data_IF_209937801359
#
_entry.id   IF_209937801359
#
_cell.length_a   1.000
_cell.length_b   1.000
_cell.length_c   1.000
_cell.angle_alpha   90.00
_cell.angle_beta   90.00
_cell.angle_gamma   90.00
#
_symmetry.space_group_name_H-M   'P 1'
#
loop_
_entity.id
_entity.type
_entity.pdbx_description
1 polymer ?
#
# COMPACT_ATOMS: atom_id res chain seq x y z
N UNK A 1 20.15 -1.43 17.58
CA UNK A 1 18.74 -0.77 17.06
C UNK A 1 18.69 0.72 17.82
N UNK A 2 17.78 1.19 17.73
CA UNK A 2 17.68 2.98 17.83
C UNK A 2 16.11 2.83 19.33
N UNK A 3 17.10 3.82 20.15
CA UNK A 3 16.33 4.12 20.95
C UNK A 3 15.22 5.37 20.98
N UNK A 4 14.36 5.75 20.74
CA UNK A 4 13.55 6.89 20.09
C UNK A 4 13.21 7.71 21.47
N UNK A 5 12.61 8.62 21.51
CA UNK A 5 12.17 10.06 22.61
C UNK A 5 10.55 9.43 22.58
N UNK A 6 9.80 9.58 23.77
CA UNK A 6 8.69 8.97 23.65
C UNK A 6 7.36 9.50 22.73
N UNK A 7 7.51 10.64 22.00
CA UNK A 7 6.68 11.24 21.18
C UNK A 7 6.81 10.39 19.77
N UNK A 8 7.87 9.92 19.63
CA UNK A 8 8.18 9.48 18.24
C UNK A 8 8.06 8.12 18.17
N UNK A 9 8.54 7.80 19.53
CA UNK A 9 7.68 5.99 19.84
C UNK A 9 6.22 5.42 19.66
N UNK A 10 5.92 6.96 20.61
CA UNK A 10 4.26 6.73 20.42
C UNK A 10 3.94 7.14 19.36
N UNK A 11 4.05 8.05 18.16
CA UNK A 11 3.78 7.73 16.76
C UNK A 11 4.18 6.84 16.07
N UNK A 12 5.51 5.91 15.79
CA UNK A 12 5.42 5.03 15.20
C UNK A 12 4.89 3.81 15.58
N UNK A 13 4.45 3.16 16.97
CA UNK A 13 4.00 2.68 17.11
C UNK A 13 2.57 2.62 16.85
N UNK A 14 1.70 3.95 17.02
CA UNK A 14 0.48 4.05 16.85
C UNK A 14 0.10 4.03 14.80
N UNK A 15 1.42 4.76 13.96
CA UNK A 15 1.20 4.43 12.43
C UNK A 15 1.67 2.78 12.32
N UNK A 16 2.10 2.15 13.05
CA UNK A 16 2.30 0.30 12.45
C UNK A 16 1.20 -0.19 13.17
N UNK A 17 -0.04 0.05 14.02
CA UNK A 17 -1.29 -0.27 14.71
C UNK A 17 -2.17 0.41 13.84
N UNK A 18 -2.08 1.45 13.05
CA UNK A 18 -2.68 1.91 11.70
C UNK A 18 -2.70 1.03 10.71
N UNK A 19 -1.55 1.15 10.06
CA UNK A 19 -1.23 0.24 8.71
C UNK A 19 -2.25 -1.53 9.27
N UNK A 20 -2.14 -2.08 10.52
CA UNK A 20 -2.57 -3.53 10.65
C UNK A 20 -3.80 -3.55 10.41
N UNK A 21 -4.93 -2.05 10.90
CA UNK A 21 -6.09 -2.14 11.59
C UNK A 21 -6.96 -1.46 9.67
N UNK A 22 -5.96 -0.59 9.18
CA UNK A 22 -6.43 -0.50 7.90
C UNK A 22 -6.36 -1.25 6.76
N UNK A 23 -5.29 -2.22 6.68
CA UNK A 23 -4.82 -3.37 5.72
C UNK A 23 -6.15 -4.51 6.30
N UNK A 24 -6.68 -4.97 7.29
CA UNK A 24 -7.94 -5.79 7.65
C UNK A 24 -9.20 -4.79 7.31
N UNK A 25 -9.28 -3.64 6.90
CA UNK A 25 -10.64 -2.94 6.28
C UNK A 25 -10.14 -3.42 5.18
N UNK A 26 -8.67 -2.84 4.45
CA UNK A 26 -8.74 -3.13 3.04
C UNK A 26 -9.01 -4.50 2.42
N UNK A 27 -8.63 -5.56 3.48
CA UNK A 27 -9.32 -7.26 3.01
C UNK A 27 -10.32 -7.62 3.04
N UNK A 28 -11.33 -6.57 3.85
CA UNK A 28 -13.23 -6.64 4.44
C UNK A 28 -13.56 -6.07 3.30
N UNK A 29 -13.08 -5.27 2.90
CA UNK A 29 -14.04 -3.98 1.86
C UNK A 29 -13.99 -4.58 0.51
N UNK A 30 -12.34 -5.21 0.22
CA UNK A 30 -12.28 -6.03 -0.98
C UNK A 30 -13.71 -7.45 -1.35
N UNK A 31 -14.24 -7.68 0.02
CA UNK A 31 -15.04 -8.90 -0.01
C UNK A 31 -16.86 -8.26 -0.23
N UNK A 32 -16.78 -6.85 0.14
CA UNK A 32 -17.87 -5.83 -0.54
C UNK A 32 -18.22 -5.94 -1.60
N UNK A 33 -18.94 -5.03 -2.18
CA UNK A 33 -19.68 -5.02 -3.30
C UNK A 33 -20.03 -3.50 -3.20
N UNK A 34 -19.65 -2.68 -2.50
CA UNK A 34 -19.14 -0.93 -2.14
C UNK A 34 -17.88 -1.00 -2.92
N UNK A 35 -17.59 -0.40 -4.07
CA UNK A 35 -16.66 0.14 -4.52
C UNK A 35 -16.40 1.72 -3.57
N UNK A 36 -16.79 2.28 -2.85
CA UNK A 36 -16.30 3.32 -2.27
C UNK A 36 -15.53 2.78 -1.10
N UNK A 37 -16.01 1.67 -0.35
CA UNK A 37 -15.65 1.25 0.55
C UNK A 37 -14.22 1.08 0.36
N UNK A 38 -14.30 0.48 -1.15
CA UNK A 38 -12.93 -0.29 -1.11
C UNK A 38 -12.00 1.17 -1.75
N UNK A 39 -12.05 2.45 -2.34
CA UNK A 39 -11.35 3.37 -2.75
C UNK A 39 -11.27 3.97 -1.11
N UNK A 40 -12.21 3.85 -0.30
CA UNK A 40 -11.38 4.33 1.17
C UNK A 40 -10.56 4.03 1.78
N UNK A 41 -10.41 2.46 1.89
CA UNK A 41 -10.16 1.49 2.62
C UNK A 41 -8.53 1.49 1.74
N UNK A 42 -8.44 1.85 0.51
CA UNK A 42 -7.59 1.79 -0.14
C UNK A 42 -6.27 3.43 0.05
N UNK A 43 -7.26 4.18 -0.07
CA UNK A 43 -6.60 5.69 0.63
C UNK A 43 -6.23 5.85 1.92
N UNK A 44 -7.00 5.44 2.69
CA UNK A 44 -6.58 4.74 4.28
C UNK A 44 -5.57 4.64 4.49
N UNK A 45 -4.89 3.24 3.99
CA UNK A 45 -4.11 2.61 3.72
C UNK A 45 -2.31 3.39 3.53
N UNK A 46 -2.69 3.50 2.05
CA UNK A 46 -2.18 4.87 1.88
C UNK A 46 -1.67 5.59 2.34
N UNK A 47 -2.32 6.51 3.43
CA UNK A 47 -1.87 7.34 4.17
C UNK A 47 -0.78 6.90 5.09
N UNK A 48 -1.39 5.60 5.50
CA UNK A 48 -0.55 5.38 6.96
C UNK A 48 0.52 4.54 6.14
N UNK A 49 0.67 4.33 5.17
CA UNK A 49 1.88 3.52 4.61
C UNK A 49 3.11 4.55 4.14
N UNK A 50 2.62 5.14 3.74
CA UNK A 50 2.80 6.75 3.30
C UNK A 50 4.00 7.87 4.19
N UNK A 51 2.58 7.93 5.30
CA UNK A 51 3.18 8.61 6.53
C UNK A 51 4.54 8.13 7.34
N UNK A 52 4.57 6.48 7.19
CA UNK A 52 5.49 5.59 8.04
C UNK A 52 7.07 5.79 7.16
N UNK A 53 6.98 5.77 5.83
CA UNK A 53 8.08 6.02 5.11
C UNK A 53 8.47 7.24 5.66
N UNK A 54 7.48 7.71 5.39
CA UNK A 54 8.22 9.60 6.19
C UNK A 54 8.83 9.33 6.88
N UNK A 55 8.32 8.83 8.04
CA UNK A 55 8.92 8.78 9.42
C UNK A 55 9.99 8.39 9.56
N UNK A 56 10.29 7.10 8.94
CA UNK A 56 11.47 6.17 8.83
C UNK A 56 12.46 7.36 8.15
N UNK A 57 11.79 7.83 7.52
CA UNK A 57 12.87 8.96 6.18
C UNK A 57 13.71 10.05 7.65
N UNK A 58 13.10 10.43 8.30
CA UNK A 58 13.25 11.64 9.16
C UNK A 58 13.78 11.10 10.52
N UNK A 59 13.24 10.10 11.01
CA UNK A 59 13.27 9.76 12.44
C UNK A 59 14.07 8.21 12.80
N UNK A 60 14.39 7.21 11.39
CA UNK A 60 14.65 6.16 11.31
C UNK A 60 16.01 6.11 11.73
N UNK A 61 16.28 5.02 11.20
CA UNK A 61 18.13 4.97 11.19
C UNK A 61 19.15 5.80 9.90
N UNK A 62 19.84 6.11 9.41
CA UNK A 62 20.85 6.98 9.13
C UNK A 62 20.40 6.29 7.40
N UNK A 63 20.85 5.33 7.42
CA UNK A 63 20.96 4.53 5.90
C UNK A 63 19.64 4.06 5.84
N UNK A 64 18.44 3.75 6.52
CA UNK A 64 16.90 3.69 6.45
C UNK A 64 17.02 3.62 4.46
N UNK A 65 17.02 5.51 3.33
CA UNK A 65 17.01 5.40 2.18
C UNK A 65 17.60 4.21 1.30
N UNK A 66 19.15 4.15 2.15
CA UNK A 66 19.83 2.75 1.10
C UNK A 66 18.77 1.21 1.49
N UNK A 67 18.67 0.96 2.46
CA UNK A 67 18.25 -0.50 2.78
C UNK A 67 16.93 -0.49 1.67
N UNK A 68 16.21 0.36 1.78
CA UNK A 68 14.88 0.81 1.53
C UNK A 68 14.75 0.88 -0.24
N UNK A 69 16.26 1.55 -1.12
CA UNK A 69 16.88 1.08 -2.32
C UNK A 69 17.41 -0.44 -2.91
N UNK A 70 17.50 -0.76 -2.01
CA UNK A 70 18.29 -2.34 -1.54
C UNK A 70 16.98 -3.51 -1.49
N UNK A 71 16.47 -3.34 -0.84
CA UNK A 71 15.51 -4.35 -0.57
C UNK A 71 14.07 -4.09 -1.84
N UNK A 72 13.93 -5.18 -2.10
CA UNK A 72 12.86 -5.36 -3.42
C UNK A 72 11.24 -4.73 -2.88
N UNK A 73 10.95 -5.13 -1.60
CA UNK A 73 9.66 -4.78 -1.25
C UNK A 73 9.93 -3.22 -1.09
N UNK A 74 11.26 -3.13 -0.37
CA UNK A 74 11.33 -1.29 -0.48
C UNK A 74 11.06 -0.92 -1.28
N UNK A 75 11.61 -1.03 -2.34
CA UNK A 75 11.35 -0.28 -3.98
C UNK A 75 10.23 0.09 -4.07
N UNK A 76 9.05 -0.49 -3.65
CA UNK A 76 7.59 -0.75 -4.23
C UNK A 76 6.79 1.18 -3.15
N UNK A 77 7.35 1.05 -2.08
CA UNK A 77 7.29 2.55 -1.48
C UNK A 77 7.26 3.99 -2.31
N UNK A 78 8.45 3.86 -3.05
CA UNK A 78 8.77 4.84 -4.09
C UNK A 78 7.63 5.14 -4.65
N UNK A 79 6.42 4.00 -5.16
CA UNK A 79 5.87 3.92 -6.09
C UNK A 79 4.67 4.14 -5.48
N UNK A 80 4.08 3.68 -4.31
CA UNK A 80 3.09 4.05 -3.37
C UNK A 80 3.23 5.66 -3.19
N UNK A 81 4.40 6.43 -3.18
CA UNK A 81 4.33 7.92 -2.58
C UNK A 81 3.46 8.41 -3.61
N UNK A 82 3.57 8.05 -5.03
CA UNK A 82 3.32 8.62 -6.35
C UNK A 82 1.27 8.38 -6.14
N UNK A 83 1.57 6.87 -6.05
CA UNK A 83 -0.27 6.94 -5.97
C UNK A 83 -0.71 7.68 -4.40
N UNK A 84 -0.42 7.58 -3.95
CA UNK A 84 -0.43 9.02 -2.55
C UNK A 84 -1.19 10.48 -2.74
N UNK A 85 -0.12 10.57 -3.78
CA UNK A 85 -0.03 11.89 -5.02
C UNK A 85 -1.25 12.28 -5.56
N UNK A 86 -1.49 10.66 -6.16
CA UNK A 86 -2.95 10.94 -7.03
C UNK A 86 -4.07 10.69 -6.43
N UNK A 87 -4.50 10.04 -5.34
CA UNK A 87 -4.85 9.87 -4.39
C UNK A 87 -5.73 11.21 -3.92
N UNK A 88 -4.87 12.26 -3.90
CA UNK A 88 -5.17 13.68 -3.07
C UNK A 88 -5.52 14.49 -4.08
N UNK A 89 -5.20 14.22 -5.50
CA UNK A 89 -5.78 15.25 -6.47
C UNK A 89 -6.03 14.46 -7.87
N UNK A 90 -6.06 13.32 -8.12
CA UNK A 90 -7.20 12.54 -9.23
C UNK A 90 -7.37 11.19 -8.83
N UNK A 91 -8.56 10.70 -8.22
CA UNK A 91 -9.07 9.69 -7.50
C UNK A 91 -9.29 8.23 -8.44
N UNK A 92 -8.55 8.79 -9.66
CA UNK A 92 -8.46 7.80 -11.13
C UNK A 92 -7.31 7.13 -11.01
N UNK A 93 -7.39 5.87 -9.87
CA UNK A 93 -5.75 5.30 -10.33
C UNK A 93 -5.63 3.87 -10.02
N UNK A 94 -6.73 3.61 -9.48
CA UNK A 94 -7.15 2.10 -9.70
C UNK A 94 -8.05 1.56 -10.53
N UNK A 95 -7.86 0.50 -11.04
CA UNK A 95 -9.35 -0.85 -11.23
C UNK A 95 -9.66 -1.67 -10.78
N UNK A 96 -10.83 -1.67 -10.54
CA UNK A 96 -11.57 -2.82 -9.72
C UNK A 96 -11.82 -3.92 -10.79
N UNK A 97 -11.24 -4.81 -11.06
CA UNK A 97 -11.43 -6.18 -12.06
C UNK A 97 -12.39 -7.09 -10.94
N UNK A 98 -13.99 -7.34 -11.51
CA UNK A 98 -14.20 -8.77 -10.72
C UNK A 98 -14.27 -9.81 -11.98
N UNK A 99 -13.74 -10.65 -11.31
CA UNK A 99 -13.17 -12.05 -11.99
C UNK A 99 -14.47 -12.45 -11.93
N UNK A 100 -15.33 -12.41 -13.14
CA UNK A 100 -16.51 -13.10 -13.77
C UNK A 100 -15.56 -14.89 -13.50
N UNK A 101 -15.86 -15.58 -12.88
CA UNK A 101 -15.58 -17.01 -12.98
C UNK A 101 -16.75 -17.72 -13.70
N UNK A 102 -16.19 -18.14 -14.68
CA UNK A 102 -16.96 -18.76 -16.04
C UNK A 102 -17.34 -19.99 -15.64
N UNK A 103 -18.25 -20.64 -15.41
CA UNK A 103 -18.82 -21.71 -16.40
C UNK A 103 -20.37 -22.14 -16.04
N UNK A 104 -20.92 -21.72 -17.03
CA UNK A 104 -22.31 -22.24 -17.12
C UNK A 104 -22.53 -23.56 -16.61
N UNK A 105 -23.29 -23.85 -15.41
CA UNK A 105 -23.83 -25.13 -14.94
C UNK A 105 -23.58 -26.43 -15.06
N UNK A 106 -23.75 -27.48 -13.85
CA UNK A 106 -24.93 -27.48 -12.73
C UNK A 106 -23.79 -27.92 -11.70
N UNK A 107 -24.68 -27.09 -10.34
CA UNK A 107 -24.84 -27.57 -9.05
C UNK A 107 -24.79 -29.06 -8.47
N UNK A 108 -22.84 -28.87 -8.24
CA UNK A 108 -22.76 -29.39 -6.92
C UNK A 108 -20.80 -29.01 -6.38
N UNK A 109 -20.59 -27.51 -6.47
CA UNK A 109 -19.09 -27.90 -5.94
C UNK A 109 -19.64 -26.22 -4.86
N UNK A 110 -18.84 -26.36 -4.09
CA UNK A 110 -18.90 -25.00 -3.08
C UNK A 110 -18.52 -24.39 -3.84
N UNK A 111 -19.43 -23.22 -3.34
CA UNK A 111 -19.10 -21.82 -3.89
C UNK A 111 -17.82 -21.45 -4.22
N UNK A 112 -17.20 -20.97 -5.21
CA UNK A 112 -15.94 -20.42 -5.94
C UNK A 112 -16.22 -19.28 -5.56
N UNK A 113 -16.10 -18.79 -3.99
CA UNK A 113 -15.68 -17.30 -3.93
C UNK A 113 -15.16 -16.27 -5.45
N UNK A 114 -16.12 -16.00 -6.01
CA UNK A 114 -15.67 -14.73 -7.24
C UNK A 114 -14.23 -13.81 -6.45
N UNK A 115 -13.00 -14.43 -6.41
CA UNK A 115 -11.88 -13.53 -6.23
C UNK A 115 -11.95 -12.44 -7.22
N UNK A 116 -11.99 -11.10 -6.57
CA UNK A 116 -11.84 -9.57 -6.51
C UNK A 116 -10.59 -9.26 -6.63
N UNK A 117 -9.72 -8.99 -7.84
CA UNK A 117 -8.65 -8.57 -8.00
C UNK A 117 -8.52 -7.19 -8.20
N UNK A 118 -8.10 -6.20 -7.61
CA UNK A 118 -8.07 -4.98 -7.47
C UNK A 118 -6.60 -4.47 -8.38
N UNK A 119 -6.14 -4.09 -9.40
CA UNK A 119 -5.08 -3.75 -9.91
C UNK A 119 -5.09 -2.25 -10.05
N UNK A 120 -3.92 -1.54 -9.77
CA UNK A 120 -2.68 -0.57 -9.51
C UNK A 120 -3.00 0.15 -11.66
N UNK A 121 -3.52 1.29 -11.73
CA UNK A 121 -3.83 1.56 -13.35
C UNK A 121 -2.49 2.08 -13.68
N UNK A 122 -2.46 1.69 -15.05
CA UNK A 122 -1.84 2.49 -15.87
C UNK A 122 -1.53 3.65 -15.39
N UNK A 123 -0.09 4.48 -15.35
CA UNK A 123 0.58 6.19 -15.16
C UNK A 123 -0.69 6.52 -16.39
N UNK A 124 -0.11 6.27 -17.71
CA UNK A 124 -0.74 6.83 -19.01
C UNK A 124 -0.24 8.40 -18.85
N UNK A 125 -1.07 9.31 -18.87
CA UNK A 125 -1.81 10.84 -19.09
C UNK A 125 -2.72 11.30 -17.68
N UNK A 126 -3.29 10.23 -17.06
CA UNK A 126 -3.68 10.20 -16.08
C UNK A 126 -3.03 10.90 -14.89
N UNK A 127 -1.78 10.37 -14.53
CA UNK A 127 -1.12 10.54 -13.15
C UNK A 127 0.01 11.36 -13.65
N UNK A 128 -0.32 12.46 -14.50
CA UNK A 128 0.64 13.47 -14.58
C UNK A 128 0.86 14.06 -13.11
N UNK A 129 1.78 13.72 -12.82
CA UNK A 129 2.15 14.33 -11.31
C UNK A 129 3.71 15.32 -11.61
N UNK A 130 3.63 16.44 -10.63
CA UNK A 130 4.89 17.43 -10.57
C UNK A 130 6.02 16.89 -10.89
N UNK A 131 6.56 15.03 -10.52
CA UNK A 131 7.57 14.91 -10.10
C UNK A 131 7.69 14.00 -11.16
N UNK A 132 8.26 13.89 -12.63
CA UNK A 132 8.94 13.07 -13.34
C UNK A 132 9.25 11.43 -12.51
N UNK A 133 10.36 11.51 -11.16
CA UNK A 133 10.79 10.66 -10.61
C UNK A 133 10.09 9.28 -10.14
N UNK A 134 8.72 10.13 -9.48
CA UNK A 134 8.13 9.42 -8.70
C UNK A 134 7.32 8.57 -9.65
N UNK A 135 6.89 9.52 -10.83
CA UNK A 135 5.83 8.79 -11.84
C UNK A 135 6.67 7.78 -12.57
N UNK A 136 8.19 7.69 -13.06
CA UNK A 136 8.65 6.17 -13.12
C UNK A 136 9.45 5.70 -12.20
N UNK A 137 9.23 5.60 -10.57
CA UNK A 137 8.84 4.32 -10.19
C UNK A 137 7.87 3.84 -9.36
N UNK A 138 6.62 4.77 -9.66
CA UNK A 138 5.41 3.87 -9.59
C UNK A 138 5.29 3.22 -11.03
N UNK A 139 5.99 3.45 -12.35
CA UNK A 139 5.36 2.59 -13.31
C UNK A 139 6.47 1.22 -13.26
N UNK A 140 7.72 1.87 -12.23
CA UNK A 140 8.51 0.39 -12.52
C UNK A 140 8.00 -0.44 -11.42
N UNK A 141 7.70 0.02 -10.36
CA UNK A 141 7.13 -0.82 -9.33
C UNK A 141 5.63 -1.36 -8.93
N UNK A 142 4.60 -0.79 -9.07
CA UNK A 142 3.67 -0.07 -8.75
C UNK A 142 2.50 -0.66 -9.94
N UNK A 143 2.69 0.13 -11.34
CA UNK A 143 1.49 -0.29 -12.21
C UNK A 143 1.66 -1.49 -12.09
N UNK A 144 -0.12 -2.11 -12.44
CA UNK A 144 -0.36 -3.55 -12.80
C UNK A 144 -0.80 -4.48 -11.94
N UNK A 145 0.26 -3.93 -11.03
CA UNK A 145 0.29 -4.90 -9.67
C UNK A 145 -1.19 -4.87 -9.13
N UNK A 146 -0.92 -6.07 -8.19
CA UNK A 146 -2.19 -6.57 -7.33
C UNK A 146 -2.36 -5.55 -6.25
N UNK A 147 -3.08 -4.20 -5.94
CA UNK A 147 -3.16 -3.89 -5.20
C UNK A 147 -2.92 -4.24 -3.23
N UNK A 148 -3.70 -5.81 -3.04
CA UNK A 148 -3.21 -6.30 -1.84
C UNK A 148 -2.05 -6.56 -1.70
N UNK A 149 -1.63 -7.16 -2.57
CA UNK A 149 -0.20 -7.68 -3.16
C UNK A 149 1.00 -6.71 -2.96
N UNK A 150 0.87 -5.61 -3.75
CA UNK A 150 1.28 -4.28 -3.22
C UNK A 150 1.61 -3.50 -1.82
N UNK A 151 0.59 -3.40 -0.92
CA UNK A 151 0.98 -3.50 0.29
C UNK A 151 1.46 -4.63 1.06
N UNK A 152 1.14 -5.83 0.80
CA UNK A 152 1.30 -6.73 1.47
C UNK A 152 3.09 -6.64 1.63
N UNK A 153 3.93 -6.42 0.61
CA UNK A 153 5.32 -6.28 0.20
C UNK A 153 5.77 -4.99 1.04
N UNK A 154 4.91 -3.88 0.81
CA UNK A 154 5.19 -2.49 1.59
C UNK A 154 5.32 -2.30 2.97
N UNK A 155 4.22 -3.27 3.38
CA UNK A 155 3.95 -3.60 5.28
C UNK A 155 4.75 -4.65 5.68
N UNK A 156 5.62 -5.66 4.79
CA UNK A 156 6.28 -6.25 5.17
C UNK A 156 7.81 -5.62 5.02
N UNK A 157 8.25 -4.74 4.03
CA UNK A 157 9.44 -3.67 4.36
C UNK A 157 9.41 -2.80 5.64
N UNK A 158 8.51 -1.93 5.83
CA UNK A 158 8.00 -1.30 6.81
C UNK A 158 8.18 -2.16 8.48
N UNK A 159 7.59 -3.37 8.43
CA UNK A 159 7.72 -4.16 9.57
C UNK A 159 9.11 -4.73 10.05
N UNK A 160 10.09 -4.78 9.20
CA UNK A 160 11.61 -4.86 9.17
C UNK A 160 11.97 -3.72 9.73
N UNK A 161 11.52 -2.39 9.33
CA UNK A 161 12.54 -1.28 9.71
C UNK A 161 12.09 -0.89 11.03
N UNK A 162 10.45 -1.38 10.99
CA UNK A 162 10.21 -1.41 12.98
C UNK A 162 10.70 -1.74 13.82
N UNK A 163 10.90 -3.32 13.54
CA UNK A 163 11.68 -4.11 14.38
C UNK A 163 12.97 -3.61 15.01
N UNK A 164 13.68 -2.67 13.84
CA UNK A 164 15.05 -2.43 14.23
C UNK A 164 15.25 -1.03 15.37
N UNK A 165 14.04 -0.92 15.87
CA UNK A 165 13.67 0.51 16.89
C UNK A 165 13.64 -0.02 18.01
N UNK A 166 14.04 0.42 19.13
CA UNK A 166 13.90 -0.17 20.39
C UNK A 166 12.53 1.08 21.30
N UNK A 167 12.00 0.16 21.77
CA UNK A 167 10.92 1.45 22.22
C UNK A 167 10.97 1.38 24.09
N UNK A 168 10.71 2.47 24.20
CA UNK A 168 11.53 2.96 26.25
C UNK A 168 9.84 2.68 26.76
#
# INVERSE_FOLDING_TARGET
>A
MKVLPYEQDMRLAFNNDSIRLSFQKLKEAIQSTDNQEVYTAIGELLLWVVTTDEWHIENGLADYKERKGKDEDGKILYGMRHAFNCLKHNMSFFQIHHKKGGLEYPITSPLETKEITILWMPAGNILNGKHESQKKNYIKYVEGREVVETFKSAITFLNKEFAKVTFN
#
